data_IF_242995344296
#
_entry.id   IF_242995344296
#
_cell.length_a   1.000
_cell.length_b   1.000
_cell.length_c   1.000
_cell.angle_alpha   90.00
_cell.angle_beta   90.00
_cell.angle_gamma   90.00
#
_symmetry.space_group_name_H-M   'P 1'
#
loop_
_entity.id
_entity.type
_entity.pdbx_description
1 polymer ?
#
# COMPACT_ATOMS: atom_id res chain seq x y z
N UNK A 1 -20.96 -43.18 -26.83
CA UNK A 1 -20.32 -42.25 -25.86
C UNK A 1 -20.40 -42.86 -24.83
N UNK A 2 -19.03 -42.95 -23.92
CA UNK A 2 -19.08 -43.46 -22.68
C UNK A 2 -20.09 -42.99 -21.37
N UNK A 3 -20.74 -43.70 -20.78
CA UNK A 3 -21.40 -43.35 -19.67
C UNK A 3 -21.43 -42.57 -18.50
N UNK A 4 -19.83 -42.46 -18.52
CA UNK A 4 -18.94 -42.67 -17.34
C UNK A 4 -19.32 -40.53 -17.43
N UNK A 5 -18.98 -40.14 -18.28
CA UNK A 5 -18.60 -38.99 -18.72
C UNK A 5 -20.29 -38.00 -18.39
N UNK A 6 -21.13 -38.62 -18.39
CA UNK A 6 -22.29 -37.72 -18.75
C UNK A 6 -22.38 -37.11 -17.02
N UNK A 7 -22.87 -38.05 -16.58
CA UNK A 7 -21.99 -36.59 -14.85
C UNK A 7 -21.43 -35.98 -14.88
N UNK A 8 -20.43 -35.95 -14.83
CA UNK A 8 -19.60 -34.98 -15.41
C UNK A 8 -19.77 -33.66 -16.23
N UNK A 9 -20.87 -33.76 -16.98
CA UNK A 9 -21.25 -32.87 -18.19
C UNK A 9 -22.54 -32.23 -17.46
N UNK A 10 -23.16 -33.04 -16.38
CA UNK A 10 -24.73 -32.45 -15.87
C UNK A 10 -23.99 -31.63 -14.86
N UNK A 11 -22.76 -32.07 -13.84
CA UNK A 11 -22.45 -31.18 -12.88
C UNK A 11 -22.14 -30.15 -13.85
N UNK A 12 -20.81 -30.24 -14.97
CA UNK A 12 -20.36 -28.81 -15.29
C UNK A 12 -21.79 -28.27 -15.66
N UNK A 13 -22.47 -28.57 -16.10
CA UNK A 13 -24.27 -27.63 -16.80
C UNK A 13 -25.13 -27.06 -15.30
N UNK A 14 -24.84 -27.49 -14.32
CA UNK A 14 -25.06 -27.08 -12.85
C UNK A 14 -24.09 -25.74 -12.53
N UNK A 15 -22.85 -25.97 -12.81
CA UNK A 15 -21.77 -25.01 -11.98
C UNK A 15 -22.02 -23.93 -12.93
N UNK A 16 -22.31 -24.16 -14.36
CA UNK A 16 -22.73 -22.62 -15.34
C UNK A 16 -23.64 -22.32 -14.89
N UNK A 17 -24.77 -22.71 -14.52
CA UNK A 17 -25.75 -21.95 -14.45
C UNK A 17 -25.95 -21.39 -12.81
N UNK A 18 -24.92 -21.83 -11.81
CA UNK A 18 -24.69 -21.15 -10.69
C UNK A 18 -23.67 -20.01 -10.86
N UNK A 19 -22.88 -20.00 -11.83
CA UNK A 19 -21.95 -19.29 -12.09
C UNK A 19 -23.06 -17.82 -12.66
N UNK A 20 -23.87 -18.48 -13.29
CA UNK A 20 -24.37 -17.22 -14.85
C UNK A 20 -25.38 -16.69 -13.67
N UNK A 21 -25.95 -17.26 -12.25
CA UNK A 21 -26.52 -16.53 -12.16
C UNK A 21 -25.76 -15.41 -11.06
N UNK A 22 -24.82 -15.92 -10.28
CA UNK A 22 -24.00 -15.24 -9.62
C UNK A 22 -23.56 -13.78 -9.99
N UNK A 23 -22.88 -14.28 -11.66
CA UNK A 23 -22.77 -12.69 -12.25
C UNK A 23 -23.62 -12.05 -13.11
N UNK A 24 -24.93 -12.83 -13.17
CA UNK A 24 -25.76 -12.11 -13.66
C UNK A 24 -26.03 -10.50 -13.37
N UNK A 25 -25.92 -10.16 -11.65
CA UNK A 25 -26.17 -8.88 -11.26
C UNK A 25 -25.16 -7.92 -11.55
N UNK A 26 -23.56 -8.33 -11.76
CA UNK A 26 -22.85 -7.65 -12.30
C UNK A 26 -22.58 -7.37 -13.47
N UNK A 27 -23.33 -8.20 -14.89
CA UNK A 27 -23.49 -8.27 -16.08
C UNK A 27 -24.42 -7.37 -16.55
N UNK A 28 -25.55 -7.34 -15.55
CA UNK A 28 -26.88 -6.77 -15.88
C UNK A 28 -26.76 -5.27 -15.17
N UNK A 29 -26.45 -4.43 -14.48
CA UNK A 29 -26.07 -3.31 -14.11
C UNK A 29 -25.49 -2.60 -14.40
N UNK A 30 -25.32 -2.80 -15.66
CA UNK A 30 -23.76 -1.54 -16.51
C UNK A 30 -23.04 -1.55 -16.23
N UNK A 31 -21.93 -0.67 -16.88
CA UNK A 31 -20.57 -1.00 -16.59
C UNK A 31 -20.41 -0.83 -15.08
N UNK A 32 -18.82 -1.73 -15.18
CA UNK A 32 -18.37 -1.55 -14.61
C UNK A 32 -17.61 -0.78 -13.25
N UNK A 33 -17.78 0.05 -14.27
CA UNK A 33 -17.32 1.88 -13.43
C UNK A 33 -18.47 2.21 -12.45
N UNK A 34 -19.21 2.19 -13.42
CA UNK A 34 -21.07 2.83 -12.34
C UNK A 34 -21.25 1.95 -11.56
N UNK A 35 -21.10 1.29 -10.97
CA UNK A 35 -21.50 -0.22 -9.89
C UNK A 35 -20.27 0.18 -9.04
N UNK A 36 -18.63 0.55 -9.34
CA UNK A 36 -17.42 0.55 -8.41
C UNK A 36 -17.38 2.22 -8.08
N UNK A 37 -18.08 2.76 -8.44
CA UNK A 37 -17.63 4.36 -8.41
C UNK A 37 -18.59 4.74 -6.60
N UNK A 38 -19.73 3.86 -6.38
CA UNK A 38 -20.25 4.04 -4.59
C UNK A 38 -19.51 3.37 -3.63
N UNK A 39 -18.80 2.24 -4.06
CA UNK A 39 -17.63 1.30 -3.10
C UNK A 39 -16.66 2.21 -2.42
N UNK A 40 -16.88 1.82 -1.09
CA UNK A 40 -15.65 2.39 -0.38
C UNK A 40 -14.17 1.82 -1.17
N UNK A 41 -13.42 1.95 -1.23
CA UNK A 41 -12.26 2.21 -1.59
C UNK A 41 -11.47 0.20 -1.91
N UNK A 42 -11.41 0.00 -0.67
CA UNK A 42 -11.43 -1.68 0.24
C UNK A 42 -12.10 -2.44 -0.75
N UNK A 43 -13.36 -1.97 -0.54
CA UNK A 43 -14.53 -3.09 -1.46
C UNK A 43 -14.51 -3.12 -2.88
N UNK A 44 -14.32 -2.20 -3.27
CA UNK A 44 -13.58 -1.40 -5.56
C UNK A 44 -12.88 -2.79 -5.70
N UNK A 45 -11.53 -2.87 -4.38
CA UNK A 45 -10.84 -3.16 -4.97
C UNK A 45 -10.63 -4.85 -4.59
N UNK A 46 -11.89 -5.27 -4.22
CA UNK A 46 -12.28 -6.77 -3.87
C UNK A 46 -12.55 -6.55 -5.09
N UNK A 47 -14.01 -5.94 -5.05
CA UNK A 47 -15.09 -6.78 -6.57
C UNK A 47 -13.87 -6.57 -7.78
N UNK A 48 -13.16 -5.45 -7.58
CA UNK A 48 -12.26 -5.90 -9.45
C UNK A 48 -11.75 -7.32 -9.43
N UNK A 49 -10.67 -7.52 -8.31
CA UNK A 49 -10.12 -8.62 -8.30
C UNK A 49 -10.73 -10.09 -8.35
N UNK A 50 -11.71 -10.23 -7.61
CA UNK A 50 -12.99 -10.93 -8.05
C UNK A 50 -13.15 -11.09 -9.13
N UNK A 51 -13.62 -10.01 -9.83
CA UNK A 51 -13.97 -10.60 -11.42
C UNK A 51 -12.93 -10.80 -12.19
N UNK A 52 -11.50 -10.29 -12.33
CA UNK A 52 -10.36 -10.51 -12.59
C UNK A 52 -10.76 -12.17 -12.54
N UNK A 53 -9.59 -12.38 -11.20
CA UNK A 53 -10.48 -14.08 -10.87
C UNK A 53 -11.19 -14.92 -11.38
N UNK A 54 -12.09 -14.38 -11.51
CA UNK A 54 -13.65 -14.65 -12.16
C UNK A 54 -12.95 -15.49 -14.01
N UNK A 55 -12.95 -14.34 -14.30
CA UNK A 55 -12.79 -14.15 -15.78
C UNK A 55 -11.51 -15.31 -16.21
N UNK A 56 -10.64 -15.16 -15.54
CA UNK A 56 -9.18 -16.09 -15.67
C UNK A 56 -9.47 -17.55 -15.29
N UNK A 57 -10.49 -18.01 -14.54
CA UNK A 57 -10.51 -18.93 -13.74
C UNK A 57 -11.82 -19.25 -14.81
N UNK A 58 -12.94 -18.75 -15.95
CA UNK A 58 -13.40 -19.50 -16.68
C UNK A 58 -12.41 -19.18 -17.81
N UNK A 59 -11.60 -18.26 -18.36
CA UNK A 59 -10.63 -18.79 -19.60
C UNK A 59 -9.65 -20.27 -19.20
N UNK A 60 -8.78 -20.23 -18.11
CA UNK A 60 -8.38 -21.42 -17.69
C UNK A 60 -9.23 -22.58 -17.55
N UNK A 61 -10.32 -22.90 -17.74
CA UNK A 61 -11.33 -24.06 -17.61
C UNK A 61 -11.83 -23.98 -19.16
N UNK A 62 -12.00 -23.40 -19.91
CA UNK A 62 -11.93 -23.18 -21.33
C UNK A 62 -10.91 -23.60 -22.33
N UNK A 63 -9.80 -23.27 -21.85
CA UNK A 63 -8.74 -23.97 -21.97
C UNK A 63 -8.11 -25.56 -22.16
N UNK A 64 -8.48 -25.89 -20.85
CA UNK A 64 -8.44 -27.34 -20.69
C UNK A 64 -10.05 -28.14 -21.40
N UNK A 65 -10.89 -27.45 -21.24
CA UNK A 65 -11.91 -28.15 -22.23
C UNK A 65 -11.97 -28.16 -24.14
N UNK A 66 -10.83 -27.47 -24.56
CA UNK A 66 -9.98 -27.21 -25.74
C UNK A 66 -9.05 -28.15 -25.59
N UNK A 67 -8.11 -28.75 -24.46
CA UNK A 67 -7.55 -30.04 -24.65
C UNK A 67 -5.94 -29.51 -24.23
N UNK A 68 -5.86 -27.79 -24.71
CA UNK A 68 -4.87 -27.27 -24.20
C UNK A 68 -3.92 -27.39 -22.90
N UNK A 69 -3.14 -27.15 -22.13
CA UNK A 69 -2.49 -27.85 -20.85
C UNK A 69 -2.50 -26.08 -20.27
N UNK A 70 -3.50 -25.61 -19.57
CA UNK A 70 -3.48 -24.63 -18.61
C UNK A 70 -2.35 -23.73 -18.07
N UNK A 71 -1.89 -24.84 -17.85
CA UNK A 71 -0.26 -24.86 -16.72
C UNK A 71 0.48 -24.32 -17.55
N UNK A 72 0.50 -24.86 -18.63
CA UNK A 72 1.79 -24.13 -19.43
C UNK A 72 1.53 -23.21 -20.41
N UNK A 73 0.43 -22.37 -20.51
CA UNK A 73 -0.77 -21.11 -21.10
C UNK A 73 0.42 -20.04 -19.70
N UNK A 74 -0.02 -18.69 -20.44
CA UNK A 74 0.38 -17.63 -19.71
C UNK A 74 -0.83 -17.34 -18.52
N UNK A 75 -2.20 -17.85 -18.60
CA UNK A 75 -3.14 -17.56 -18.01
C UNK A 75 -2.66 -18.23 -16.59
N UNK A 76 -1.82 -18.93 -16.21
CA UNK A 76 -1.49 -19.83 -15.33
C UNK A 76 -0.19 -18.58 -14.16
N UNK A 77 0.48 -17.92 -15.32
CA UNK A 77 1.22 -16.51 -14.66
C UNK A 77 0.44 -15.65 -14.07
N UNK A 78 -1.21 -14.96 -14.76
CA UNK A 78 -2.24 -14.38 -14.23
C UNK A 78 -2.68 -14.57 -13.10
N UNK A 79 -3.06 -16.14 -12.85
CA UNK A 79 -3.47 -16.38 -11.60
C UNK A 79 -2.84 -16.22 -10.79
N UNK A 80 -1.42 -16.65 -10.55
CA UNK A 80 -0.69 -16.90 -9.82
C UNK A 80 -0.65 -14.57 -9.19
N UNK A 81 -0.56 -13.95 -10.58
CA UNK A 81 -0.32 -12.57 -9.90
C UNK A 81 -2.03 -12.35 -9.23
N UNK A 82 -2.89 -12.59 -9.98
CA UNK A 82 -4.41 -12.38 -8.59
C UNK A 82 -4.21 -12.88 -7.14
N UNK A 83 -3.32 -14.05 -6.78
CA UNK A 83 -3.09 -14.54 -5.82
C UNK A 83 -2.49 -13.39 -4.78
N UNK A 84 -1.38 -12.82 -5.59
CA UNK A 84 -0.74 -11.48 -4.79
C UNK A 84 -1.32 -10.54 -4.89
N UNK A 85 -2.70 -10.16 -5.81
CA UNK A 85 -3.65 -9.03 -5.18
C UNK A 85 -3.88 -9.61 -4.15
N UNK A 86 -4.91 -11.03 -4.16
CA UNK A 86 -5.42 -11.22 -2.82
C UNK A 86 -4.62 -11.00 -1.32
N UNK A 87 -3.21 -11.60 -1.57
CA UNK A 87 -2.59 -11.49 -0.27
C UNK A 87 -2.22 -9.71 -0.27
N UNK A 88 -2.51 -9.04 -1.29
CA UNK A 88 -1.89 -7.06 -1.21
C UNK A 88 -3.87 -7.22 -0.57
N UNK A 89 -4.48 -6.75 -0.84
CA UNK A 89 -5.90 -7.27 -0.20
C UNK A 89 -5.81 -7.01 1.42
N UNK A 90 -6.05 -8.29 1.62
CA UNK A 90 -5.83 -9.15 3.44
C UNK A 90 -4.92 -8.30 4.18
N UNK A 91 -3.55 -7.91 3.35
CA UNK A 91 -2.57 -7.20 4.01
C UNK A 91 -3.19 -5.46 4.19
N UNK A 92 -3.79 -5.25 3.20
CA UNK A 92 -4.65 -3.65 4.01
C UNK A 92 -5.81 -4.27 4.44
N UNK A 93 -6.70 -4.80 4.75
CA UNK A 93 -7.78 -5.17 5.51
C UNK A 93 -7.07 -4.92 7.25
N UNK A 94 -6.05 -6.23 7.19
CA UNK A 94 -5.48 -6.45 8.66
C UNK A 94 -4.56 -5.35 8.93
N UNK A 95 -4.50 -3.95 8.58
CA UNK A 95 -3.92 -2.56 8.75
C UNK A 95 -4.92 -1.96 9.15
N UNK A 96 -5.95 -1.84 9.13
CA UNK A 96 -7.38 -1.12 9.69
C UNK A 96 -7.42 -1.44 11.59
N UNK A 97 -7.00 -3.03 11.34
CA UNK A 97 -7.59 -3.81 12.82
C UNK A 97 -6.11 -3.99 13.64
N UNK A 98 -5.64 -2.52 13.99
CA UNK A 98 -4.64 -2.88 14.37
C UNK A 98 -3.31 -2.96 14.05
N UNK A 99 -2.87 -2.65 12.74
CA UNK A 99 -1.52 -2.20 12.55
C UNK A 99 -0.97 -1.80 12.86
N UNK A 100 -0.06 -1.72 14.01
CA UNK A 100 0.99 -0.48 15.38
C UNK A 100 1.36 0.16 13.76
N UNK A 101 0.37 1.52 13.71
CA UNK A 101 0.83 2.76 13.39
C UNK A 101 2.78 2.82 13.46
N UNK A 102 3.44 3.53 12.62
CA UNK A 102 4.85 4.00 12.78
C UNK A 102 4.83 5.11 14.30
N UNK A 103 4.82 4.30 14.99
CA UNK A 103 4.48 5.20 16.62
C UNK A 103 5.64 6.48 16.34
N UNK A 104 5.81 6.96 16.18
CA UNK A 104 6.24 8.33 16.20
C UNK A 104 7.30 8.54 17.55
N UNK A 105 8.63 8.54 17.22
CA UNK A 105 9.78 8.64 18.75
C UNK A 105 9.60 10.31 18.77
N UNK A 106 8.49 10.61 19.93
CA UNK A 106 8.87 12.16 20.52
C UNK A 106 10.26 12.14 21.18
N UNK A 107 10.85 11.37 21.98
CA UNK A 107 12.05 11.74 21.74
C UNK A 107 13.39 11.94 20.64
N UNK A 108 13.29 11.44 19.75
CA UNK A 108 14.05 11.55 18.60
C UNK A 108 13.47 12.85 17.81
N UNK A 109 12.34 13.10 17.93
CA UNK A 109 11.98 14.30 17.53
C UNK A 109 11.96 15.31 18.26
N UNK A 110 11.99 15.48 19.49
CA UNK A 110 12.40 16.37 20.18
C UNK A 110 13.72 16.93 20.57
N UNK A 111 14.78 15.57 20.16
CA UNK A 111 16.39 16.18 19.75
C UNK A 111 16.55 16.88 18.37
N UNK A 112 16.13 16.49 17.45
CA UNK A 112 15.35 17.45 16.15
C UNK A 112 15.44 18.63 16.21
N UNK A 113 14.46 18.80 17.01
CA UNK A 113 13.49 20.44 17.31
C UNK A 113 14.90 20.97 17.78
N UNK A 114 15.18 20.42 18.98
CA UNK A 114 16.27 21.03 20.12
C UNK A 114 17.49 21.57 19.01
N UNK A 115 18.21 20.14 18.32
CA UNK A 115 19.41 20.82 17.74
C UNK A 115 18.83 21.67 16.70
N UNK A 116 18.04 22.02 15.98
CA UNK A 116 17.63 23.06 14.94
C UNK A 116 17.75 24.23 15.81
N UNK A 117 17.10 24.74 16.80
CA UNK A 117 17.23 25.73 17.67
C UNK A 117 18.31 25.93 18.22
N UNK A 118 19.01 25.09 18.86
CA UNK A 118 20.29 25.22 19.64
C UNK A 118 21.62 26.41 18.48
N UNK A 119 21.06 26.33 17.33
CA UNK A 119 21.31 27.43 16.65
C UNK A 119 21.49 28.49 17.16
N UNK A 120 20.39 29.11 17.48
CA UNK A 120 19.76 30.50 17.96
C UNK A 120 20.13 30.49 19.30
N UNK A 121 20.92 29.63 20.25
CA UNK A 121 20.77 30.13 21.97
C UNK A 121 22.12 30.85 21.89
N UNK A 122 23.20 31.28 20.95
CA UNK A 122 23.95 31.92 20.78
C UNK A 122 23.58 33.50 20.50
N UNK A 123 22.70 33.80 20.45
CA UNK A 123 21.49 35.13 21.09
C UNK A 123 21.29 35.11 22.04
N UNK A 124 21.03 34.74 23.04
CA UNK A 124 20.96 34.94 24.77
C UNK A 124 21.89 34.85 25.49
N UNK A 125 23.24 33.90 25.64
CA UNK A 125 24.27 34.21 25.92
C UNK A 125 25.13 35.91 25.87
N UNK A 126 24.34 36.57 25.12
CA UNK A 126 24.85 38.18 25.14
C UNK A 126 24.10 38.60 25.57
N UNK A 127 24.45 39.49 26.97
CA UNK A 127 23.68 40.35 27.97
C UNK A 127 23.37 41.46 27.66
N UNK A 128 23.47 41.70 26.51
CA UNK A 128 22.92 42.95 25.69
C UNK A 128 21.30 43.20 25.84
N UNK A 129 21.42 44.39 26.23
CA UNK A 129 19.43 44.43 26.39
C UNK A 129 19.06 45.17 25.70
N UNK A 130 18.95 44.19 24.38
CA UNK A 130 17.88 44.70 23.40
C UNK A 130 16.43 44.99 23.38
N UNK A 131 16.57 46.34 23.54
CA UNK A 131 15.19 47.09 23.76
C UNK A 131 14.37 46.98 22.26
N UNK A 132 13.60 45.85 21.94
CA UNK A 132 12.79 44.96 20.76
C UNK A 132 11.34 44.74 21.35
N UNK A 133 10.48 45.83 21.74
CA UNK A 133 9.33 45.92 22.15
C UNK A 133 8.13 45.64 21.12
N UNK A 134 8.72 45.22 19.84
CA UNK A 134 7.80 45.14 18.38
C UNK A 134 7.36 43.81 19.06
N UNK A 135 7.54 42.91 19.54
CA UNK A 135 6.91 41.48 19.31
C UNK A 135 5.60 41.69 20.75
N UNK A 136 5.77 42.20 22.24
CA UNK A 136 4.94 42.41 22.89
C UNK A 136 3.69 43.28 22.34
N UNK A 137 3.82 44.02 21.49
CA UNK A 137 2.95 45.02 21.14
C UNK A 137 2.34 44.23 20.49
N UNK A 138 2.12 43.37 19.48
CA UNK A 138 1.64 42.26 19.04
C UNK A 138 1.00 40.91 19.57
N UNK A 139 1.75 40.22 20.71
CA UNK A 139 0.90 39.77 21.64
C UNK A 139 -0.14 40.34 22.80
N UNK A 140 0.17 41.25 22.76
CA UNK A 140 -1.15 42.23 23.51
C UNK A 140 -2.61 42.04 22.80
N UNK A 141 -2.00 43.12 21.18
CA UNK A 141 -3.14 42.75 20.32
C UNK A 141 -3.68 41.28 19.78
N UNK A 142 -3.22 40.90 19.46
CA UNK A 142 -4.06 39.44 19.67
C UNK A 142 -5.19 38.70 20.96
N UNK A 143 -4.46 38.72 22.32
CA UNK A 143 -4.90 38.73 23.43
C UNK A 143 -6.30 39.76 23.19
N UNK A 144 -6.32 40.61 23.40
CA UNK A 144 -7.59 41.99 23.02
C UNK A 144 -8.66 41.54 21.38
N UNK A 145 -7.95 40.80 20.69
CA UNK A 145 -8.88 40.22 19.59
C UNK A 145 -9.42 38.90 19.82
N UNK A 146 -9.17 38.39 20.63
CA UNK A 146 -9.79 37.15 21.23
C UNK A 146 -11.08 36.79 22.10
N UNK A 147 -11.34 38.56 22.37
CA UNK A 147 -12.25 38.39 23.19
C UNK A 147 -13.59 39.31 22.51
N UNK A 148 -13.63 39.45 21.00
CA UNK A 148 -14.45 40.05 20.20
C UNK A 148 -14.86 39.12 19.04
N UNK A 149 -14.39 37.65 18.69
CA UNK A 149 -14.68 36.68 17.97
C UNK A 149 -15.60 35.59 17.99
N UNK A 150 -16.87 35.72 17.68
CA UNK A 150 -17.95 34.41 17.93
C UNK A 150 -17.14 33.36 17.22
N UNK A 151 -16.49 32.14 17.72
CA UNK A 151 -16.26 30.70 17.33
C UNK A 151 -17.51 30.27 16.65
N UNK A 152 -17.12 30.39 14.83
CA UNK A 152 -18.17 29.67 14.25
C UNK A 152 -17.60 27.74 14.28
N UNK A 153 -18.26 26.91 14.61
CA UNK A 153 -18.31 25.76 14.74
C UNK A 153 -18.17 24.73 12.80
N UNK A 154 -17.16 24.14 13.10
CA UNK A 154 -16.60 23.80 12.14
C UNK A 154 -17.82 22.77 11.49
N UNK A 155 -18.69 22.66 10.94
CA UNK A 155 -20.09 22.16 10.88
C UNK A 155 -20.45 22.66 9.51
N UNK A 156 -20.54 23.87 9.03
CA UNK A 156 -20.99 24.49 7.95
C UNK A 156 -20.04 25.15 7.13
N UNK A 157 -19.35 24.23 6.65
CA UNK A 157 -18.76 24.81 5.00
C UNK A 157 -19.04 23.78 4.07
N UNK A 158 -19.50 24.15 2.86
CA UNK A 158 -19.65 23.53 2.08
C UNK A 158 -18.32 23.21 0.92
N UNK A 159 -18.40 23.00 -0.15
CA UNK A 159 -17.14 22.51 -0.91
C UNK A 159 -17.47 23.05 -1.95
N UNK A 160 -17.40 24.03 -2.66
CA UNK A 160 -17.67 24.43 -4.32
C UNK A 160 -16.04 24.57 -4.42
N UNK A 161 -15.30 24.27 -5.15
CA UNK A 161 -14.06 24.78 -5.79
C UNK A 161 -13.97 24.63 -7.27
N UNK A 162 -13.91 25.78 -7.97
CA UNK A 162 -13.63 25.88 -9.49
C UNK A 162 -12.79 25.92 -10.05
N UNK A 163 -12.82 24.79 -10.80
CA UNK A 163 -11.64 24.99 -11.84
C UNK A 163 -11.18 26.28 -12.62
N UNK A 164 -9.57 27.04 -12.69
CA UNK A 164 -8.93 27.33 -13.39
C UNK A 164 -7.53 27.06 -13.43
N UNK A 165 -7.03 26.21 -14.10
CA UNK A 165 -5.44 26.28 -14.17
C UNK A 165 -4.59 27.31 -15.03
N UNK A 166 -3.33 27.73 -14.57
CA UNK A 166 -2.59 28.29 -15.65
C UNK A 166 -1.18 27.74 -15.79
N UNK A 167 -0.87 27.36 -16.57
CA UNK A 167 0.63 26.34 -17.63
C UNK A 167 1.74 27.49 -17.91
N UNK A 168 3.14 27.23 -17.39
CA UNK A 168 3.99 27.99 -17.67
C UNK A 168 5.46 26.43 -17.67
N UNK A 169 6.18 26.69 -19.19
CA UNK A 169 6.80 25.00 -19.02
C UNK A 169 8.34 26.00 -19.58
N UNK A 170 8.96 25.29 -19.05
CA UNK A 170 10.65 25.51 -19.13
C UNK A 170 11.15 26.33 -18.07
N UNK A 171 12.50 26.05 -17.69
CA UNK A 171 13.96 24.99 -18.38
C UNK A 171 14.64 25.08 -17.18
N UNK A 172 15.85 24.24 -17.45
CA UNK A 172 16.81 23.29 -17.99
C UNK A 172 16.87 21.55 -17.52
N UNK A 173 18.37 21.23 -17.08
CA UNK A 173 18.43 20.48 -16.36
C UNK A 173 19.57 20.40 -15.15
N UNK A 174 19.50 19.71 -14.40
CA UNK A 174 20.86 19.49 -13.57
C UNK A 174 21.35 18.28 -12.80
N UNK A 175 22.17 17.78 -12.88
CA UNK A 175 22.51 16.19 -12.69
C UNK A 175 22.95 16.04 -11.37
N UNK A 176 22.42 15.32 -10.53
CA UNK A 176 23.07 15.35 -9.02
C UNK A 176 23.76 13.64 -9.00
N UNK A 177 25.08 13.81 -9.00
CA UNK A 177 25.76 12.52 -8.56
C UNK A 177 25.57 11.84 -7.26
N UNK A 178 24.78 11.25 -6.66
CA UNK A 178 24.65 10.63 -5.83
C UNK A 178 26.28 9.54 -5.34
N UNK A 179 26.71 10.27 -4.47
CA UNK A 179 28.12 9.49 -3.59
C UNK A 179 27.48 8.57 -2.75
N UNK A 180 27.61 7.46 -3.12
CA UNK A 180 27.76 6.53 -2.37
C UNK A 180 28.98 6.16 -1.25
N UNK A 181 28.11 6.44 0.13
CA UNK A 181 29.15 5.85 1.27
C UNK A 181 29.83 5.09 1.31
N UNK A 182 30.68 5.00 1.17
CA UNK A 182 31.22 3.76 1.38
C UNK A 182 31.75 3.03 2.92
N UNK A 183 30.85 1.97 2.92
CA UNK A 183 30.45 1.37 4.13
C UNK A 183 31.54 1.33 5.10
N UNK A 184 32.24 1.07 6.39
CA UNK A 184 33.51 0.95 6.64
C UNK A 184 34.17 -0.73 6.38
N UNK A 185 35.03 -1.12 6.96
CA UNK A 185 35.47 -2.50 7.24
C UNK A 185 34.93 -3.31 7.66
N UNK A 186 34.97 -2.75 9.25
CA UNK A 186 33.71 -3.71 10.32
C UNK A 186 32.15 -3.65 9.98
N UNK A 187 31.88 -3.01 8.74
CA UNK A 187 30.11 -2.99 8.29
C UNK A 187 30.51 -3.69 7.59
N UNK A 188 31.38 -4.21 6.80
CA UNK A 188 31.16 -5.37 5.53
C UNK A 188 31.04 -6.51 5.99
N UNK A 189 31.89 -6.82 7.25
CA UNK A 189 32.58 -7.92 8.22
C UNK A 189 31.08 -8.28 8.68
N UNK A 190 30.58 -7.52 9.54
CA UNK A 190 29.19 -7.73 9.83
C UNK A 190 28.05 -8.18 9.07
N UNK A 191 27.96 -7.57 7.61
CA UNK A 191 27.34 -7.91 6.80
C UNK A 191 27.59 -9.56 6.24
N UNK A 192 29.34 -9.81 6.00
CA UNK A 192 29.35 -11.09 5.61
C UNK A 192 29.06 -12.41 6.22
N UNK A 193 29.46 -12.01 7.84
CA UNK A 193 28.98 -13.30 8.47
C UNK A 193 27.34 -12.96 9.03
N UNK A 194 26.73 -12.33 8.54
CA UNK A 194 24.99 -12.11 9.14
C UNK A 194 24.57 -13.24 7.87
N UNK A 195 25.48 -12.82 6.45
CA UNK A 195 25.16 -13.66 5.34
C UNK A 195 25.10 -15.23 5.53
N UNK A 196 26.56 -15.38 5.50
CA UNK A 196 27.12 -17.00 6.11
C UNK A 196 26.17 -17.52 7.62
N UNK A 197 25.78 -17.04 8.43
CA UNK A 197 24.86 -17.34 9.03
C UNK A 197 23.29 -17.71 8.90
N UNK A 198 22.84 -17.21 8.23
CA UNK A 198 21.37 -17.46 6.86
C UNK A 198 21.86 -18.63 6.47
N UNK A 199 22.43 -18.63 5.34
CA UNK A 199 23.04 -19.71 4.37
C UNK A 199 23.44 -21.13 5.03
N UNK A 200 24.27 -20.74 6.37
CA UNK A 200 24.12 -22.36 7.23
C UNK A 200 22.92 -22.74 7.72
N UNK A 201 22.35 -21.62 8.20
CA UNK A 201 20.82 -21.82 8.72
C UNK A 201 19.91 -22.53 7.39
N UNK A 202 19.64 -22.33 6.57
CA UNK A 202 18.88 -23.05 5.42
C UNK A 202 19.48 -23.86 4.83
N UNK A 203 20.61 -24.56 5.25
CA UNK A 203 21.03 -25.69 4.67
C UNK A 203 21.05 -26.49 5.87
N UNK A 204 20.93 -26.27 7.20
CA UNK A 204 20.69 -27.11 8.56
C UNK A 204 18.75 -27.18 8.31
N UNK A 205 18.49 -26.61 7.91
CA UNK A 205 16.72 -26.96 7.42
C UNK A 205 16.53 -27.49 6.19
N UNK A 206 17.44 -27.65 4.80
CA UNK A 206 17.20 -28.14 3.99
C UNK A 206 17.70 -29.68 4.32
N UNK A 207 18.77 -30.09 4.93
CA UNK A 207 19.09 -31.42 5.44
C UNK A 207 18.62 -31.79 6.15
N UNK A 208 17.44 -31.25 7.47
CA UNK A 208 16.79 -31.74 7.92
C UNK A 208 15.45 -32.07 7.18
N UNK A 209 15.13 -31.29 6.24
CA UNK A 209 13.40 -32.11 5.21
C UNK A 209 14.35 -33.12 4.35
N UNK A 210 15.68 -33.20 3.99
CA UNK A 210 15.92 -34.41 3.24
C UNK A 210 15.56 -35.91 4.03
N UNK A 211 16.41 -36.10 5.48
CA UNK A 211 16.24 -36.80 6.33
C UNK A 211 14.63 -37.65 6.55
N UNK A 212 14.11 -36.57 6.61
CA UNK A 212 12.65 -36.80 6.93
C UNK A 212 11.68 -37.28 5.39
N UNK A 213 12.46 -37.18 4.42
CA UNK A 213 11.96 -37.67 2.77
C UNK A 213 12.60 -38.67 2.54
N UNK A 214 13.42 -39.72 3.32
CA UNK A 214 14.12 -40.83 3.34
C UNK A 214 13.78 -41.78 4.02
N UNK A 215 12.72 -41.42 4.86
CA UNK A 215 12.65 -42.54 6.35
C UNK A 215 11.01 -42.84 6.14
N UNK A 216 10.80 -42.77 4.54
CA UNK A 216 9.85 -43.26 4.30
C UNK A 216 9.48 -44.30 2.78
#
# INVERSE_FOLDING_TARGET
MDESIQPQIVDLQESLANLEASLSPILTAGPLSTATSTLPLLDKAKLYVLATYALESILFSYLRLNGVDAKEHDVFKELARVKEYFSKISGAEGRGKGAAQPRLDKGAASRFVKAGLAGNGKLEDMEGKGKHTRFEAAGKRFREAEDTVPVVRAEDVDDEEEDEGEVVEGKEAEGEEKKRKRKTPEEREKAARKKARKEARTAREGKRWQHLMEEK
#
